data_IF_574448998395
#
_entry.id   IF_574448998395
#
_cell.length_a   1.000
_cell.length_b   1.000
_cell.length_c   1.000
_cell.angle_alpha   90.00
_cell.angle_beta   90.00
_cell.angle_gamma   90.00
#
_symmetry.space_group_name_H-M   'P 1'
#
loop_
_entity.id
_entity.type
_entity.pdbx_description
1 polymer ?
#
# COMPACT_ATOMS: atom_id res chain seq x y z
N UNK A 1 2.54 -22.43 -18.50
CA UNK A 1 2.51 -23.23 -17.25
C UNK A 1 1.84 -22.36 -16.08
N UNK A 2 0.46 -23.07 -15.93
CA UNK A 2 -0.37 -22.82 -14.54
C UNK A 2 0.14 -22.94 -13.47
N UNK A 3 0.71 -22.08 -12.17
CA UNK A 3 0.96 -21.98 -11.05
C UNK A 3 0.10 -21.76 -9.79
N UNK A 4 -0.07 -22.35 -9.00
CA UNK A 4 -1.09 -22.22 -7.74
C UNK A 4 -0.47 -22.15 -6.51
N UNK A 5 -1.15 -21.04 -5.77
CA UNK A 5 -0.90 -20.60 -4.54
C UNK A 5 -1.80 -20.92 -3.52
N UNK A 6 -1.24 -21.58 -2.14
CA UNK A 6 -2.32 -21.34 -1.09
C UNK A 6 -2.69 -20.21 -0.97
N UNK A 7 -3.85 -19.73 -0.38
CA UNK A 7 -4.49 -18.63 -0.45
C UNK A 7 -4.01 -18.21 1.02
N UNK A 8 -3.44 -18.90 2.05
CA UNK A 8 -2.69 -18.82 3.50
C UNK A 8 -1.84 -18.14 3.45
N UNK A 9 -0.67 -18.40 3.19
CA UNK A 9 0.56 -18.23 2.90
C UNK A 9 1.28 -18.05 1.65
N UNK A 10 0.62 -18.06 0.38
CA UNK A 10 0.83 -18.04 -0.50
C UNK A 10 2.63 -18.74 -1.66
N UNK A 11 2.79 -19.89 -0.54
CA UNK A 11 3.55 -20.90 -0.91
C UNK A 11 3.22 -21.35 -2.21
N UNK A 12 3.52 -21.50 -3.24
CA UNK A 12 3.56 -22.60 -4.58
C UNK A 12 2.89 -23.82 -3.94
N UNK A 13 1.33 -24.58 -4.80
CA UNK A 13 1.33 -25.82 -4.07
C UNK A 13 0.94 -26.59 -5.73
N UNK A 14 0.64 -27.61 -5.57
CA UNK A 14 -0.16 -28.44 -6.95
C UNK A 14 -1.42 -28.11 -6.84
N UNK A 15 -2.10 -28.32 -8.01
CA UNK A 15 -3.51 -27.99 -8.30
C UNK A 15 -4.48 -28.82 -8.00
N UNK A 16 -4.11 -30.59 -7.45
CA UNK A 16 -5.30 -30.94 -6.34
C UNK A 16 -4.81 -30.66 -5.08
N UNK A 17 -4.08 -30.52 -4.74
CA UNK A 17 -3.67 -30.10 -3.21
C UNK A 17 -5.02 -29.40 -2.34
N UNK A 18 -5.23 -30.63 -1.11
CA UNK A 18 -6.89 -30.01 -0.82
C UNK A 18 -6.22 -29.26 1.10
N UNK A 19 -5.05 -29.72 1.15
CA UNK A 19 -3.93 -28.90 2.45
C UNK A 19 -3.16 -28.70 1.95
N UNK A 20 -2.67 -27.56 2.15
CA UNK A 20 -1.32 -26.35 2.09
C UNK A 20 -0.32 -27.81 2.59
N UNK A 21 1.17 -27.85 1.83
CA UNK A 21 1.88 -29.08 2.79
C UNK A 21 3.12 -27.72 3.83
N UNK A 22 2.90 -26.54 3.57
CA UNK A 22 3.78 -25.27 3.95
C UNK A 22 3.13 -25.09 5.47
N UNK A 23 1.81 -24.44 5.42
CA UNK A 23 0.99 -23.85 6.57
C UNK A 23 -0.12 -24.33 6.93
N UNK A 24 -0.56 -26.10 6.24
CA UNK A 24 -1.46 -26.58 6.91
C UNK A 24 -2.94 -26.16 6.94
N UNK A 25 -2.74 -24.96 5.99
CA UNK A 25 -4.51 -24.32 5.94
C UNK A 25 -5.19 -25.53 4.93
N UNK A 26 -6.76 -25.65 5.48
CA UNK A 26 -7.16 -25.93 3.77
C UNK A 26 -7.46 -25.03 3.08
N UNK A 27 -7.67 -25.20 1.74
CA UNK A 27 -7.12 -24.40 0.29
C UNK A 27 -8.76 -24.17 -0.10
N UNK A 28 -10.13 -25.41 0.30
CA UNK A 28 -11.13 -24.66 -0.13
C UNK A 28 -11.78 -23.75 1.57
N UNK A 29 -11.48 -23.25 2.60
CA UNK A 29 -12.19 -22.50 3.36
C UNK A 29 -11.84 -20.86 3.07
N UNK A 30 -10.89 -20.80 1.78
CA UNK A 30 -11.21 -19.47 1.39
C UNK A 30 -11.76 -19.46 0.43
N UNK A 31 -12.72 -20.41 -0.04
CA UNK A 31 -13.98 -20.19 -1.29
C UNK A 31 -14.48 -18.90 -0.91
N UNK A 32 -15.19 -18.82 0.40
CA UNK A 32 -16.26 -17.71 0.67
C UNK A 32 -15.84 -16.20 0.79
N UNK A 33 -14.04 -16.44 0.56
CA UNK A 33 -13.78 -14.68 1.07
C UNK A 33 -14.38 -13.89 -0.67
N UNK A 34 -15.17 -12.59 0.02
CA UNK A 34 -14.92 -11.54 -0.88
C UNK A 34 -13.94 -11.20 -1.69
N UNK A 35 -14.14 -10.94 -2.78
CA UNK A 35 -13.05 -9.91 -3.67
C UNK A 35 -12.33 -9.07 -2.56
N UNK A 36 -12.64 -8.47 -1.91
CA UNK A 36 -12.12 -7.36 -1.15
C UNK A 36 -11.09 -8.17 -0.16
N UNK A 37 -11.87 -9.36 0.32
CA UNK A 37 -10.89 -10.02 1.54
C UNK A 37 -9.68 -10.84 0.83
N UNK A 38 -9.81 -11.28 -0.53
CA UNK A 38 -8.97 -12.04 -1.46
C UNK A 38 -7.56 -10.97 -1.86
N UNK A 39 -8.16 -9.59 -1.53
CA UNK A 39 -7.13 -8.50 -2.46
C UNK A 39 -6.41 -8.16 -0.90
N UNK A 40 -7.07 -8.02 0.30
CA UNK A 40 -6.31 -7.54 1.48
C UNK A 40 -5.32 -8.61 1.75
N UNK A 41 -5.66 -10.07 1.67
CA UNK A 41 -4.72 -11.17 1.87
C UNK A 41 -3.27 -11.05 0.76
N UNK A 42 -3.85 -11.07 -0.70
CA UNK A 42 -2.97 -10.56 -1.66
C UNK A 42 -2.01 -9.46 -1.60
N UNK A 43 -2.03 -8.23 -0.79
CA UNK A 43 -0.77 -7.54 0.30
C UNK A 43 0.67 -8.37 0.48
N UNK A 44 0.21 -9.45 1.11
CA UNK A 44 1.23 -10.28 1.71
C UNK A 44 1.58 -11.07 0.52
N UNK A 45 1.56 -11.81 -0.49
CA UNK A 45 1.55 -12.69 -1.60
C UNK A 45 2.89 -12.79 -1.72
N UNK A 46 3.44 -13.67 -1.75
CA UNK A 46 5.38 -14.09 -2.36
C UNK A 46 5.47 -13.14 -3.20
N UNK A 47 4.39 -13.09 -4.82
CA UNK A 47 5.01 -12.55 -5.68
C UNK A 47 4.76 -11.13 -5.59
N UNK A 48 5.78 -10.28 -5.87
CA UNK A 48 5.85 -8.68 -5.89
C UNK A 48 4.88 -8.02 -6.69
N UNK A 49 4.79 -8.84 -7.88
CA UNK A 49 3.70 -8.42 -8.49
C UNK A 49 2.40 -8.75 -8.63
N UNK A 50 2.16 -9.34 -7.80
CA UNK A 50 0.51 -9.49 -7.37
C UNK A 50 0.00 -8.68 -6.16
N UNK A 51 1.28 -8.78 -5.22
CA UNK A 51 0.99 -7.74 -4.16
C UNK A 51 1.07 -5.60 -4.53
N UNK A 52 2.03 -5.62 -5.81
CA UNK A 52 1.56 -3.82 -6.42
C UNK A 52 0.14 -4.06 -6.66
N UNK A 53 -0.29 -4.93 -7.77
CA UNK A 53 -1.76 -5.12 -8.26
C UNK A 53 -3.10 -5.36 -7.16
N UNK A 54 -2.24 -6.06 -6.01
CA UNK A 54 -3.30 -5.84 -5.10
C UNK A 54 -3.36 -4.60 -4.50
N UNK A 55 -2.80 -3.69 -3.75
CA UNK A 55 -2.83 -2.21 -3.75
C UNK A 55 -3.14 -1.72 -4.66
N UNK A 56 -2.66 -1.29 -5.67
CA UNK A 56 -3.41 -0.47 -6.89
C UNK A 56 -4.77 -0.97 -6.95
N UNK A 57 -5.40 -2.25 -7.08
CA UNK A 57 -6.86 -2.38 -6.60
C UNK A 57 -7.81 -2.01 -6.09
N UNK A 58 -6.92 -1.81 -4.79
CA UNK A 58 -7.88 -1.63 -3.40
C UNK A 58 -7.90 0.42 -3.44
N UNK A 59 -6.45 0.73 -4.12
CA UNK A 59 -6.78 2.11 -4.19
C UNK A 59 -8.33 2.66 -4.82
N UNK A 60 -8.30 1.87 -6.13
CA UNK A 60 -9.04 1.59 -7.01
C UNK A 60 -10.69 1.72 -6.33
N UNK A 61 -10.75 1.02 -5.75
CA UNK A 61 -12.14 0.82 -5.03
C UNK A 61 -12.39 2.02 -4.17
N UNK A 62 -11.52 2.47 -3.19
CA UNK A 62 -11.87 3.69 -2.84
C UNK A 62 -12.87 3.05 -1.52
N UNK A 63 -12.11 1.61 -1.32
CA UNK A 63 -13.15 1.10 0.30
C UNK A 63 -12.12 1.41 1.35
N UNK A 64 -12.67 2.58 1.88
CA UNK A 64 -12.15 2.83 3.27
C UNK A 64 -11.38 1.82 4.77
N UNK A 65 -12.22 0.59 4.29
CA UNK A 65 -11.88 -0.46 4.98
C UNK A 65 -10.53 -1.10 4.79
N UNK A 66 -9.72 -0.60 3.33
CA UNK A 66 -8.37 -0.57 2.94
C UNK A 66 -7.40 -0.48 3.81
N UNK A 67 -7.24 1.12 4.34
CA UNK A 67 -6.76 2.14 4.73
C UNK A 67 -5.62 1.22 5.74
N UNK A 68 -6.36 0.45 6.73
CA UNK A 68 -5.94 -0.03 7.90
C UNK A 68 -4.96 -1.32 7.09
N UNK A 69 -5.72 -2.13 6.47
CA UNK A 69 -4.18 -3.29 5.66
C UNK A 69 -3.65 -2.61 4.78
N UNK A 70 -3.25 -1.61 4.53
CA UNK A 70 -2.74 -0.87 3.75
C UNK A 70 -1.22 -0.46 4.53
N UNK A 71 -1.49 0.40 5.39
CA UNK A 71 -0.91 0.96 6.43
C UNK A 71 0.21 -0.45 7.06
N UNK A 72 -0.93 -1.47 7.55
CA UNK A 72 0.00 -3.10 8.24
C UNK A 72 0.76 -3.52 7.15
N UNK A 73 0.72 -3.88 5.86
CA UNK A 73 1.65 -4.02 4.78
C UNK A 73 2.75 -3.09 4.56
N UNK A 74 2.38 -1.75 5.26
CA UNK A 74 3.74 -1.42 4.74
C UNK A 74 5.13 -1.30 6.15
N UNK A 75 4.31 -1.60 7.87
CA UNK A 75 5.35 -1.90 8.43
C UNK A 75 5.70 -3.54 8.34
N UNK A 76 5.46 -4.11 7.53
CA UNK A 76 5.37 -5.76 7.89
C UNK A 76 6.83 -5.44 6.50
N UNK A 77 7.18 -4.38 5.61
CA UNK A 77 8.23 -4.70 4.56
C UNK A 77 9.42 -4.50 4.75
N UNK A 78 10.05 -4.56 6.43
CA UNK A 78 11.24 -4.72 7.27
C UNK A 78 11.96 -5.97 6.62
N UNK A 79 12.49 -6.03 5.49
CA UNK A 79 13.50 -7.03 4.95
C UNK A 79 14.24 -6.28 3.95
N UNK A 80 13.41 -6.70 2.93
CA UNK A 80 14.19 -5.61 1.95
C UNK A 80 13.06 -5.22 1.27
N UNK A 81 13.44 -3.57 1.50
CA UNK A 81 12.53 -2.51 1.09
C UNK A 81 12.06 -3.15 -0.58
N UNK A 82 10.67 -2.61 -0.68
CA UNK A 82 10.56 -3.02 -2.00
C UNK A 82 10.02 -1.58 -2.16
N UNK A 83 10.23 -0.92 -2.63
CA UNK A 83 10.02 0.48 -2.72
C UNK A 83 8.85 0.80 -3.78
N UNK A 84 8.74 -0.17 -4.49
CA UNK A 84 7.79 -0.31 -5.51
C UNK A 84 6.29 -0.87 -5.21
N UNK A 85 6.48 -1.62 -3.98
CA UNK A 85 5.38 -1.82 -2.95
C UNK A 85 4.93 -0.77 -2.37
N UNK A 86 6.01 -0.06 -1.45
CA UNK A 86 5.71 0.84 -0.85
C UNK A 86 4.68 1.82 -1.21
N UNK A 87 5.24 2.41 -2.94
CA UNK A 87 4.58 3.46 -3.45
C UNK A 87 3.61 2.98 -4.20
N UNK A 88 3.15 1.96 -4.67
CA UNK A 88 2.11 1.94 -4.57
C UNK A 88 0.60 1.43 -3.83
N UNK A 89 1.65 1.10 -2.30
CA UNK A 89 0.25 1.61 -1.18
C UNK A 89 0.02 2.50 -0.91
N UNK A 90 1.62 3.90 -1.11
CA UNK A 90 0.71 4.82 -0.74
C UNK A 90 0.48 5.82 -1.50
N UNK A 91 -0.03 5.35 -3.06
CA UNK A 91 -0.85 5.98 -4.14
C UNK A 91 -2.31 5.50 -3.30
N UNK A 92 -2.05 3.91 -3.27
CA UNK A 92 -3.58 3.56 -3.02
C UNK A 92 -4.27 4.14 -1.62
N UNK A 93 -3.19 4.57 -0.57
CA UNK A 93 -3.68 5.56 0.12
C UNK A 93 -4.41 6.87 0.26
N UNK A 94 -3.70 7.55 -0.67
CA UNK A 94 -4.50 8.72 -1.06
C UNK A 94 -5.03 8.83 -2.35
N UNK A 95 -5.56 7.79 -2.66
CA UNK A 95 -7.15 7.41 -3.61
C UNK A 95 -8.24 7.32 -3.03
N UNK A 96 -8.24 6.12 -1.85
CA UNK A 96 -9.16 6.30 -0.79
C UNK A 96 -9.80 7.37 -0.18
N UNK A 97 -9.31 8.61 -0.12
CA UNK A 97 -8.99 9.44 0.21
C UNK A 97 -9.76 9.64 1.56
N UNK A 98 -9.75 8.65 2.67
CA UNK A 98 -10.36 8.83 3.94
C UNK A 98 -9.31 9.42 4.50
N UNK A 99 -10.22 10.37 6.05
CA UNK A 99 -9.33 10.91 6.75
C UNK A 99 -8.34 9.65 7.64
N UNK A 100 -8.61 8.52 7.98
CA UNK A 100 -7.64 7.40 8.47
C UNK A 100 -6.40 7.16 7.95
N UNK A 101 -6.08 7.62 6.46
CA UNK A 101 -5.19 7.31 5.69
C UNK A 101 -4.51 8.87 5.60
N UNK A 102 -4.82 10.19 6.29
CA UNK A 102 -3.84 11.56 6.61
C UNK A 102 -2.51 11.08 7.52
N UNK A 103 -2.94 10.55 8.59
CA UNK A 103 -1.52 10.61 9.65
C UNK A 103 -0.50 9.50 8.97
N UNK A 104 -1.12 8.49 7.98
CA UNK A 104 -0.33 6.73 7.45
C UNK A 104 0.49 8.09 6.37
N UNK A 105 -0.07 8.89 6.08
CA UNK A 105 0.53 9.48 4.94
C UNK A 105 1.73 10.79 4.97
N UNK A 106 1.16 11.36 6.08
CA UNK A 106 2.25 12.52 7.20
C UNK A 106 3.38 11.76 7.68
N UNK A 107 3.28 10.70 8.24
CA UNK A 107 4.37 9.97 8.49
C UNK A 107 5.32 9.50 7.65
N UNK A 108 4.44 9.48 6.75
CA UNK A 108 5.76 9.04 4.97
C UNK A 108 6.44 10.12 4.19
N UNK A 109 6.05 11.45 5.29
CA UNK A 109 7.03 12.50 5.08
C UNK A 109 8.48 12.31 5.18
N UNK A 110 8.50 11.77 6.16
CA UNK A 110 9.92 11.43 7.23
C UNK A 110 10.24 10.04 6.33
N UNK A 111 9.91 9.70 5.67
CA UNK A 111 10.35 8.24 4.66
C UNK A 111 11.79 8.51 4.45
N UNK A 112 13.07 7.87 4.43
CA UNK A 112 14.18 7.76 4.19
C UNK A 112 14.28 8.25 2.82
N UNK A 113 13.59 7.50 1.78
CA UNK A 113 13.32 7.32 0.01
C UNK A 113 12.89 8.78 -0.08
N UNK A 114 13.52 9.89 -1.11
CA UNK A 114 12.45 10.45 -1.54
C UNK A 114 11.95 10.45 -2.64
N UNK A 115 11.53 9.58 -2.84
CA UNK A 115 10.77 8.66 -3.89
C UNK A 115 9.74 8.25 -2.87
N UNK A 116 9.46 8.15 -1.98
CA UNK A 116 8.51 7.74 -1.20
C UNK A 116 7.62 8.94 -0.65
N UNK A 117 8.69 9.85 0.01
CA UNK A 117 8.19 11.08 0.53
C UNK A 117 7.29 12.15 -0.85
N UNK A 118 7.66 11.89 -2.15
CA UNK A 118 7.10 12.78 -3.33
C UNK A 118 5.96 11.98 -3.32
N UNK A 119 5.68 10.85 -3.27
CA UNK A 119 4.44 9.94 -3.49
C UNK A 119 3.52 10.37 -2.37
N UNK A 120 3.78 10.27 -1.30
CA UNK A 120 3.03 10.70 0.10
C UNK A 120 2.84 12.26 -0.06
N UNK A 121 3.47 13.11 -0.75
CA UNK A 121 3.24 15.00 -1.04
C UNK A 121 2.12 14.75 -1.68
N UNK A 122 2.19 14.35 -3.07
CA UNK A 122 1.05 13.68 -4.23
C UNK A 122 -0.33 13.24 -3.64
N UNK A 123 0.25 12.06 -2.67
CA UNK A 123 -1.50 11.70 -2.45
C UNK A 123 -1.87 13.05 -1.19
N UNK A 124 -1.26 13.47 -0.57
CA UNK A 124 -1.18 14.55 0.91
C UNK A 124 -2.14 15.71 0.13
N UNK A 125 -2.02 16.00 -1.58
CA UNK A 125 -2.50 17.13 -2.35
C UNK A 125 -4.25 17.18 -2.76
N UNK A 126 -4.34 15.84 -2.40
CA UNK A 126 -5.60 15.29 -2.40
C UNK A 126 -6.69 15.71 -1.53
N UNK A 127 -5.78 15.55 -0.28
CA UNK A 127 -6.78 16.37 1.36
C UNK A 127 -6.61 17.81 1.11
N UNK A 128 -8.27 18.25 0.71
CA UNK A 128 -8.41 19.63 0.84
C UNK A 128 -8.56 19.81 2.36
N UNK A 129 -8.08 19.78 3.42
CA UNK A 129 -7.79 20.38 4.96
C UNK A 129 -6.51 20.92 5.54
N UNK A 130 -6.66 21.55 6.80
CA UNK A 130 -5.60 22.08 6.90
C UNK A 130 -4.18 21.08 7.42
N UNK A 131 -4.77 19.88 8.42
CA UNK A 131 -3.98 18.73 8.51
C UNK A 131 -2.94 18.57 7.45
N UNK A 132 -3.69 18.22 6.20
CA UNK A 132 -2.32 17.92 5.27
C UNK A 132 -1.72 19.57 4.46
N UNK A 133 -2.61 20.56 4.56
CA UNK A 133 -1.75 21.28 4.13
C UNK A 133 -0.41 22.46 5.20
N UNK A 134 -0.55 22.06 6.23
CA UNK A 134 0.44 22.19 7.08
C UNK A 134 1.53 20.90 6.88
N UNK A 135 1.11 19.79 6.74
CA UNK A 135 2.18 18.57 7.15
C UNK A 135 3.19 19.17 5.34
N UNK A 136 2.43 19.35 4.43
CA UNK A 136 3.18 19.66 2.87
C UNK A 136 3.67 21.18 2.93
N UNK A 137 3.49 22.07 3.69
CA UNK A 137 4.13 23.35 3.62
C UNK A 137 6.00 22.98 4.79
N UNK A 138 5.82 21.61 5.38
CA UNK A 138 6.99 21.72 6.20
C UNK A 138 7.52 20.79 5.36
N UNK A 139 7.24 20.28 4.05
CA UNK A 139 8.00 19.81 3.07
C UNK A 139 9.02 21.16 2.41
N UNK A 140 8.36 22.03 2.98
CA UNK A 140 9.56 23.29 1.95
C UNK A 140 10.73 22.95 2.17
N UNK A 141 11.18 22.53 3.83
CA UNK A 141 12.24 22.56 4.12
C UNK A 141 13.15 21.18 4.10
N UNK A 142 12.37 20.25 2.98
CA UNK A 142 12.51 18.69 2.79
C UNK A 142 14.45 18.80 2.46
N UNK A 143 14.98 17.88 2.96
CA UNK A 143 16.63 17.68 2.44
C UNK A 143 17.17 17.53 0.98
N UNK A 144 15.79 17.35 0.20
CA UNK A 144 15.52 17.09 -1.07
C UNK A 144 15.02 18.15 -1.88
N UNK A 145 16.29 18.82 -2.72
CA UNK A 145 15.39 20.09 -3.64
C UNK A 145 13.76 19.85 -4.29
N UNK A 146 14.11 18.31 -4.68
CA UNK A 146 12.71 17.72 -5.73
C UNK A 146 11.49 18.04 -4.90
N UNK A 147 11.53 17.78 -3.38
CA UNK A 147 10.51 17.37 -2.63
C UNK A 147 10.18 18.90 -2.36
N UNK A 148 11.24 20.28 -2.22
CA UNK A 148 10.54 21.14 -1.58
C UNK A 148 10.04 21.62 -2.94
N UNK A 149 10.54 21.77 -4.69
CA UNK A 149 10.04 22.04 -5.40
C UNK A 149 8.76 21.83 -5.61
N UNK A 150 8.29 20.17 -5.84
CA UNK A 150 7.16 19.83 -5.39
C UNK A 150 6.10 19.85 -4.56
N UNK A 151 6.48 20.20 -3.16
CA UNK A 151 5.65 20.94 -2.59
C UNK A 151 5.44 22.46 -2.51
N UNK A 152 6.49 23.37 -3.15
CA UNK A 152 5.87 24.75 -3.64
C UNK A 152 4.95 24.45 -4.79
N UNK A 153 4.95 23.77 -5.76
CA UNK A 153 3.77 23.25 -6.74
C UNK A 153 2.32 22.97 -6.29
N UNK A 154 2.77 21.70 -5.17
CA UNK A 154 1.28 21.89 -4.49
C UNK A 154 0.24 23.00 -4.38
N UNK A 155 1.43 23.36 -3.08
CA UNK A 155 1.28 24.85 -2.31
C UNK A 155 0.33 25.91 -3.36
N UNK A 156 0.54 26.21 -4.38
CA UNK A 156 0.14 27.12 -6.02
C UNK A 156 -0.59 26.77 -6.61
N UNK A 157 -1.23 25.40 -6.29
CA UNK A 157 -2.16 24.89 -6.91
C UNK A 157 -3.86 25.04 -6.65
#
# INVERSE_FOLDING_TARGET
MIFFYCPNCWSRIEEDEKVCPKCKAEIKAFDHLSYFEKLVRALNHSERTTRIRAAYILGELKDKRAVKPLAKALNKAHGIRDMFFEEAVVIALGKIDGEEALPVLIDLLDHPSFLIRGAALNSLSRFKNKKATQAIKKALDDPSLSIQELARKILQA
#
